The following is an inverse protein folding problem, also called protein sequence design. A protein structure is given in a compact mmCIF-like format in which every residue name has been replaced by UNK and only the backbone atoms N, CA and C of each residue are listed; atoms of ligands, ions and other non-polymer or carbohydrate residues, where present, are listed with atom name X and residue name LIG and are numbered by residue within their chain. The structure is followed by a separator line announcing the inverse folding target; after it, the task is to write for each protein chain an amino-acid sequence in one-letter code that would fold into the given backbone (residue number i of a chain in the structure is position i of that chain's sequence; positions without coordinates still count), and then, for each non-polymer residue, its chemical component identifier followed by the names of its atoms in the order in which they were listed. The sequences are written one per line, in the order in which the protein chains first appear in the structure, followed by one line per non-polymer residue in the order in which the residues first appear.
data_IF_867801421163
#
_entry.id   IF_867801421163
#
_cell.length_a   1.000
_cell.length_b   1.000
_cell.length_c   1.000
_cell.angle_alpha   90.00
_cell.angle_beta   90.00
_cell.angle_gamma   90.00
#
_symmetry.space_group_name_H-M   'P 1'
#
loop_
_entity.id
_entity.type
_entity.pdbx_description
1 polymer ?
#
# COMPACT_ATOMS: atom_id res chain seq x y z
N UNK A 1 -14.53 -87.64 13.12
CA UNK A 1 -15.94 -86.92 12.50
C UNK A 1 -16.17 -85.54 12.84
N UNK A 2 -16.24 -85.37 14.35
CA UNK A 2 -16.46 -83.82 14.54
C UNK A 2 -15.63 -82.99 14.73
N UNK A 3 -14.43 -83.12 15.18
CA UNK A 3 -13.19 -82.02 14.67
C UNK A 3 -12.80 -81.74 13.36
N UNK A 4 -12.97 -82.22 12.05
CA UNK A 4 -13.23 -82.37 10.53
C UNK A 4 -14.04 -80.82 10.49
N UNK A 5 -15.04 -81.29 10.78
CA UNK A 5 -16.88 -80.49 10.70
C UNK A 5 -16.05 -79.20 11.43
N UNK A 6 -15.61 -79.14 12.33
CA UNK A 6 -15.25 -77.87 13.18
C UNK A 6 -14.49 -76.79 12.45
N UNK A 7 -13.47 -77.74 12.15
CA UNK A 7 -12.37 -76.76 11.00
C UNK A 7 -13.16 -76.79 9.92
N UNK A 8 -14.10 -76.76 8.97
CA UNK A 8 -14.40 -76.71 8.37
C UNK A 8 -15.65 -75.60 8.69
N UNK A 9 -16.20 -75.89 9.66
CA UNK A 9 -17.27 -74.53 10.13
C UNK A 9 -16.22 -73.23 10.74
N UNK A 10 -14.88 -73.17 10.86
CA UNK A 10 -13.64 -72.34 11.15
C UNK A 10 -13.49 -71.90 9.56
N UNK A 11 -13.17 -72.42 8.32
CA UNK A 11 -12.65 -71.98 7.29
C UNK A 11 -13.85 -71.54 6.55
N UNK A 12 -14.61 -71.85 6.07
CA UNK A 12 -16.15 -71.39 5.59
C UNK A 12 -15.83 -70.21 5.86
N UNK A 13 -16.39 -69.50 7.10
CA UNK A 13 -16.15 -67.60 6.79
C UNK A 13 -14.77 -67.21 6.67
N UNK A 14 -14.03 -67.91 6.32
CA UNK A 14 -12.55 -67.01 6.09
C UNK A 14 -12.27 -66.64 4.13
N UNK A 15 -12.88 -67.44 3.53
CA UNK A 15 -13.19 -67.26 2.35
C UNK A 15 -13.69 -65.63 1.82
N UNK A 16 -14.98 -65.80 2.82
CA UNK A 16 -15.85 -64.31 1.75
C UNK A 16 -15.15 -62.91 2.82
N UNK A 17 -14.82 -63.56 4.36
CA UNK A 17 -13.60 -62.05 4.71
C UNK A 17 -12.09 -62.52 3.86
N UNK A 18 -11.57 -63.02 2.90
CA UNK A 18 -10.67 -62.66 2.63
C UNK A 18 -11.29 -62.38 1.18
N UNK A 19 -12.13 -62.14 0.30
CA UNK A 19 -12.59 -61.68 -0.74
C UNK A 19 -13.14 -60.14 -0.15
N UNK A 20 -13.77 -59.79 1.03
CA UNK A 20 -13.84 -58.46 1.67
C UNK A 20 -12.88 -57.50 1.50
N UNK A 21 -11.66 -58.15 2.20
CA UNK A 21 -9.83 -57.65 2.28
C UNK A 21 -9.65 -57.26 0.93
N UNK A 22 -10.05 -58.14 -0.02
CA UNK A 22 -9.11 -57.86 -1.28
C UNK A 22 -9.89 -56.64 -2.05
N UNK A 23 -11.25 -56.70 -1.46
CA UNK A 23 -11.89 -55.41 -1.77
C UNK A 23 -11.54 -54.39 -1.32
N UNK A 24 -11.80 -54.31 0.25
CA UNK A 24 -11.38 -52.95 0.70
C UNK A 24 -9.69 -52.84 0.18
N UNK A 25 -8.44 -53.32 -0.17
CA UNK A 25 -7.31 -53.06 -0.52
C UNK A 25 -7.41 -52.69 -1.95
N UNK A 26 -8.03 -52.97 -3.25
CA UNK A 26 -8.50 -52.71 -4.22
C UNK A 26 -8.81 -50.91 -3.83
N UNK A 27 -9.68 -50.75 -3.16
CA UNK A 27 -10.68 -49.45 -3.02
C UNK A 27 -9.87 -48.39 -2.32
N UNK A 28 -8.40 -48.65 -1.66
CA UNK A 28 -7.96 -48.18 -0.69
C UNK A 28 -6.53 -47.46 -2.00
N UNK A 29 -6.24 -48.76 -2.79
CA UNK A 29 -5.07 -48.21 -3.72
C UNK A 29 -6.06 -46.99 -4.44
N UNK A 30 -6.84 -47.58 -4.90
CA UNK A 30 -7.81 -46.53 -5.81
C UNK A 30 -7.98 -45.31 -5.30
N UNK A 31 -8.03 -44.86 -3.97
CA UNK A 31 -8.40 -43.92 -3.46
C UNK A 31 -6.73 -43.09 -3.07
N UNK A 32 -6.00 -44.27 -2.72
CA UNK A 32 -4.11 -43.36 -2.72
C UNK A 32 -4.02 -43.02 -3.79
N UNK A 33 -4.36 -42.91 -5.36
CA UNK A 33 -4.02 -42.73 -6.56
C UNK A 33 -4.58 -41.26 -6.70
N UNK A 34 -5.95 -41.48 -6.49
CA UNK A 34 -6.79 -39.80 -6.40
C UNK A 34 -6.08 -38.72 -5.32
N UNK A 35 -5.50 -39.36 -4.11
CA UNK A 35 -4.69 -38.26 -3.18
C UNK A 35 -3.52 -38.51 -4.15
N UNK A 36 -2.66 -38.90 -4.75
CA UNK A 36 -1.57 -38.60 -4.87
C UNK A 36 -1.42 -38.07 -6.33
N UNK A 37 -2.62 -37.79 -7.01
CA UNK A 37 -3.20 -36.71 -7.77
C UNK A 37 -3.47 -35.18 -7.81
N UNK A 38 -4.48 -35.61 -6.53
CA UNK A 38 -4.61 -34.03 -5.92
C UNK A 38 -3.42 -33.29 -5.24
N UNK A 39 -2.32 -34.10 -4.66
CA UNK A 39 -1.06 -33.68 -4.06
C UNK A 39 -0.73 -33.01 -5.17
N UNK A 40 -0.02 -34.17 -6.60
CA UNK A 40 0.29 -33.12 -7.23
C UNK A 40 0.27 -32.20 -7.98
N UNK A 41 -1.42 -31.56 -8.11
CA UNK A 41 -1.67 -30.67 -8.66
C UNK A 41 -1.52 -29.39 -7.47
N UNK A 42 -2.04 -30.02 -6.28
CA UNK A 42 -1.71 -28.77 -5.09
C UNK A 42 -0.46 -28.74 -5.04
N UNK A 43 0.87 -29.19 -5.68
CA UNK A 43 2.11 -28.91 -5.41
C UNK A 43 2.43 -27.49 -6.16
N UNK A 44 1.74 -28.08 -7.78
CA UNK A 44 1.99 -27.42 -8.94
C UNK A 44 0.60 -25.83 -8.74
N UNK A 45 0.22 -25.58 -8.05
CA UNK A 45 -0.21 -24.72 -7.71
C UNK A 45 0.22 -23.99 -7.08
N UNK A 46 1.04 -24.46 -6.09
CA UNK A 46 1.46 -23.65 -4.65
C UNK A 46 2.75 -23.49 -5.61
N UNK A 47 3.50 -23.82 -6.55
CA UNK A 47 4.68 -23.28 -7.35
C UNK A 47 4.70 -21.70 -7.67
N UNK A 48 3.22 -22.05 -8.78
CA UNK A 48 2.68 -21.21 -9.63
C UNK A 48 2.69 -19.77 -8.48
N UNK A 49 1.75 -20.04 -7.42
CA UNK A 49 1.61 -19.07 -6.55
C UNK A 49 2.81 -18.56 -5.88
N UNK A 50 3.80 -18.78 -6.03
CA UNK A 50 5.04 -18.69 -5.02
C UNK A 50 5.67 -17.65 -6.29
N UNK A 51 5.85 -17.98 -7.37
CA UNK A 51 6.18 -17.34 -8.63
C UNK A 51 5.36 -15.99 -9.31
N UNK A 52 4.29 -15.97 -9.03
CA UNK A 52 3.65 -14.71 -8.80
C UNK A 52 3.73 -13.95 -7.61
N UNK A 53 3.63 -14.47 -6.18
CA UNK A 53 4.31 -13.87 -5.16
C UNK A 53 5.83 -12.92 -5.39
N UNK A 54 6.76 -13.85 -5.59
CA UNK A 54 7.93 -12.44 -6.17
C UNK A 54 7.78 -12.27 -7.00
N UNK A 55 7.05 -12.17 -7.78
CA UNK A 55 7.08 -10.97 -8.97
C UNK A 55 6.29 -9.76 -8.54
N UNK A 56 5.16 -10.13 -7.79
CA UNK A 56 4.60 -8.86 -6.89
C UNK A 56 5.60 -8.14 -5.90
N UNK A 57 6.12 -9.00 -5.30
CA UNK A 57 7.47 -8.38 -4.82
C UNK A 57 7.95 -7.55 -5.28
N UNK A 58 8.67 -8.28 -5.82
CA UNK A 58 9.36 -7.45 -6.87
C UNK A 58 9.34 -5.91 -7.57
N UNK A 59 7.91 -5.66 -8.05
CA UNK A 59 7.13 -5.18 -8.34
C UNK A 59 6.57 -3.88 -7.40
N UNK A 60 6.59 -4.33 -6.42
CA UNK A 60 6.19 -3.34 -5.27
C UNK A 60 7.19 -2.46 -4.60
N UNK A 61 8.66 -3.34 -4.91
CA UNK A 61 9.73 -2.51 -4.53
C UNK A 61 10.42 -1.68 -5.53
N UNK A 62 9.99 -1.86 -7.00
CA UNK A 62 10.12 -1.18 -7.92
C UNK A 62 9.11 0.51 -7.75
N UNK A 63 8.06 0.18 -7.33
CA UNK A 63 6.97 1.37 -7.23
C UNK A 63 7.44 2.00 -6.33
N UNK A 64 8.07 1.28 -5.10
CA UNK A 64 8.14 2.04 -3.74
C UNK A 64 9.19 3.10 -3.91
N UNK A 65 10.63 2.63 -4.66
CA UNK A 65 11.82 3.10 -4.93
C UNK A 65 11.09 4.55 -6.08
N UNK A 66 10.33 4.13 -6.96
CA UNK A 66 9.78 4.99 -7.73
C UNK A 66 9.13 6.12 -7.03
N UNK A 67 8.37 5.95 -6.50
CA UNK A 67 7.36 6.80 -5.45
C UNK A 67 8.35 7.50 -4.34
N UNK A 68 9.22 6.92 -3.62
CA UNK A 68 10.57 7.77 -3.40
C UNK A 68 10.89 8.97 -3.70
N UNK A 69 11.62 8.31 -5.05
CA UNK A 69 12.24 9.64 -5.82
C UNK A 69 10.95 10.46 -6.72
N UNK A 70 10.02 10.17 -6.28
CA UNK A 70 8.66 11.48 -6.59
C UNK A 70 8.47 12.29 -5.86
N UNK A 71 8.30 11.47 -4.70
CA UNK A 71 8.52 12.46 -3.38
C UNK A 71 9.87 13.45 -2.85
N UNK A 72 10.91 13.04 -3.15
CA UNK A 72 12.15 14.10 -3.25
C UNK A 72 12.36 14.65 -4.20
N UNK A 73 11.68 14.48 -6.03
CA UNK A 73 11.28 15.72 -6.81
C UNK A 73 10.95 16.43 -6.45
N UNK A 74 8.88 16.22 -5.91
CA UNK A 74 8.35 17.43 -5.88
C UNK A 74 8.79 17.92 -4.48
N UNK A 75 9.20 17.81 -3.48
CA UNK A 75 9.98 18.17 -2.10
C UNK A 75 10.89 19.42 -2.82
N UNK A 76 12.29 19.55 -3.81
CA UNK A 76 12.59 20.22 -4.61
C UNK A 76 12.22 21.23 -5.40
N UNK A 77 11.64 20.59 -5.56
CA UNK A 77 10.82 21.24 -6.61
C UNK A 77 9.80 22.44 -5.96
N UNK A 78 9.02 21.88 -4.75
CA UNK A 78 8.33 22.84 -3.96
C UNK A 78 9.16 23.73 -3.13
N UNK A 79 10.38 23.15 -2.48
CA UNK A 79 11.26 23.99 -2.56
C UNK A 79 12.05 24.60 -2.93
N UNK A 80 12.00 24.53 -4.48
CA UNK A 80 13.02 25.76 -5.25
C UNK A 80 11.83 27.22 -5.54
N UNK A 81 10.53 26.39 -5.63
CA UNK A 81 9.59 27.80 -5.83
C UNK A 81 9.26 28.29 -4.90
N UNK A 82 9.45 27.78 -3.61
CA UNK A 82 9.01 28.77 -2.54
C UNK A 82 10.41 29.75 -1.84
N UNK A 83 11.34 29.58 -2.67
CA UNK A 83 13.05 30.48 -2.67
C UNK A 83 12.50 31.54 -2.86
N UNK A 84 11.53 32.44 -3.78
CA UNK A 84 11.56 33.47 -3.98
C UNK A 84 10.45 34.79 -3.18
N UNK A 85 9.79 33.34 -2.90
CA UNK A 85 8.56 33.84 -1.96
C UNK A 85 9.00 34.39 -0.36
N UNK A 86 8.50 35.66 0.28
CA UNK A 86 8.57 35.88 1.08
C UNK A 86 6.83 35.93 2.07
N UNK A 87 6.63 35.28 2.93
CA UNK A 87 5.54 35.82 3.69
C UNK A 87 5.92 36.64 4.96
N UNK A 88 4.68 37.79 5.03
CA UNK A 88 4.70 39.08 5.73
C UNK A 88 3.29 38.65 6.27
N UNK A 89 3.75 38.25 7.77
CA UNK A 89 2.37 38.14 9.06
C UNK A 89 2.39 39.30 10.28
N UNK A 90 0.80 39.46 10.05
CA UNK A 90 0.75 40.82 11.06
C UNK A 90 0.70 41.74 10.16
N UNK A 91 -0.10 41.54 9.02
CA UNK A 91 -0.73 42.52 8.41
C UNK A 91 -1.83 43.26 7.94
N UNK A 92 -2.98 44.15 8.39
CA UNK A 92 -4.19 44.30 8.80
C UNK A 92 -4.95 44.21 7.86
N UNK A 93 -5.72 43.15 7.55
CA UNK A 93 -7.01 42.66 6.28
C UNK A 93 -7.55 44.25 5.52
N UNK A 94 -7.08 43.89 4.20
CA UNK A 94 -7.94 45.41 3.54
C UNK A 94 -7.22 46.28 3.48
N UNK A 95 -5.45 46.30 3.50
CA UNK A 95 -4.56 47.34 2.89
C UNK A 95 -3.75 46.98 1.86
N UNK A 96 -4.03 45.48 1.29
CA UNK A 96 -3.20 44.43 0.49
C UNK A 96 -4.18 45.00 -1.29
N UNK A 97 -4.79 45.91 -1.30
CA UNK A 97 -5.57 46.36 -2.66
C UNK A 97 -4.94 46.90 -3.41
N UNK A 98 -3.49 47.93 -3.41
CA UNK A 98 -3.09 49.09 -3.74
C UNK A 98 -1.89 48.59 -4.12
N UNK A 99 -1.17 48.44 -5.41
CA UNK A 99 0.31 48.12 -5.85
C UNK A 99 0.70 49.30 -4.76
N UNK A 100 0.60 50.35 -4.05
CA UNK A 100 1.49 51.25 -3.46
C UNK A 100 1.77 50.49 -2.44
N UNK A 101 0.88 48.88 -1.61
CA UNK A 101 1.24 48.67 -0.50
C UNK A 101 2.48 47.62 -0.71
N UNK A 102 2.35 46.85 -1.69
CA UNK A 102 3.84 46.47 -1.98
C UNK A 102 5.31 47.44 -1.90
N UNK A 103 5.13 48.38 -2.75
CA UNK A 103 6.18 49.35 -2.39
C UNK A 103 6.50 50.00 -1.17
N UNK A 104 5.61 50.93 -0.29
CA UNK A 104 5.21 51.34 0.82
C UNK A 104 5.84 50.41 1.89
N UNK A 105 4.91 49.01 2.16
CA UNK A 105 5.10 47.86 3.01
C UNK A 105 6.98 47.75 2.61
N UNK A 106 7.73 47.28 1.77
CA UNK A 106 8.90 46.86 1.89
C UNK A 106 10.22 47.69 1.78
N UNK A 107 9.90 48.95 1.18
CA UNK A 107 10.86 49.94 1.13
C UNK A 107 10.82 51.38 1.88
N UNK A 108 9.56 51.51 2.44
CA UNK A 108 9.45 52.43 3.74
C UNK A 108 9.35 51.88 4.70
N UNK A 109 8.96 50.93 5.29
CA UNK A 109 9.05 50.15 6.59
C UNK A 109 9.98 49.05 6.92
N UNK A 110 10.46 48.22 5.81
CA UNK A 110 11.30 47.54 6.00
C UNK A 110 12.73 47.96 5.55
N UNK A 111 12.94 49.48 5.18
CA UNK A 111 14.32 50.10 4.90
C UNK A 111 15.18 49.20 4.31
N UNK A 112 15.26 48.49 3.69
CA UNK A 112 16.61 48.18 3.26
C UNK A 112 17.38 49.24 2.62
N UNK A 113 18.07 49.74 3.02
CA UNK A 113 19.17 50.72 2.34
C UNK A 113 19.98 50.54 1.06
N UNK A 114 20.07 49.02 0.60
CA UNK A 114 20.64 48.56 -0.35
C UNK A 114 19.70 47.60 -1.36
N UNK A 115 18.52 47.75 -1.24
CA UNK A 115 17.70 46.30 -1.74
C UNK A 115 16.75 47.00 -2.65
N UNK A 116 16.54 48.72 -2.89
CA UNK A 116 15.46 48.99 -3.69
C UNK A 116 15.56 48.98 -5.56
N UNK A 117 16.77 48.89 -5.99
CA UNK A 117 16.97 48.39 -7.04
C UNK A 117 17.48 47.36 -7.65
N UNK A 118 16.95 46.31 -6.67
CA UNK A 118 17.71 44.79 -7.47
C UNK A 118 16.11 44.14 -7.17
N UNK A 119 15.24 44.28 -6.54
CA UNK A 119 13.84 43.37 -6.31
C UNK A 119 12.76 44.19 -7.09
N UNK A 120 12.03 43.58 -7.88
CA UNK A 120 10.77 43.13 -8.35
C UNK A 120 10.04 42.08 -7.87
N UNK A 121 8.62 42.58 -7.59
CA UNK A 121 7.41 41.66 -7.20
C UNK A 121 6.29 41.39 -8.64
N UNK A 122 6.67 39.83 -8.69
CA UNK A 122 6.39 39.31 -9.78
C UNK A 122 4.31 38.93 -8.97
N UNK A 123 4.11 39.20 -7.89
CA UNK A 123 2.61 38.62 -7.10
C UNK A 123 3.15 39.43 -5.92
N UNK A 124 1.53 39.37 -5.04
CA UNK A 124 1.56 39.74 -4.08
C UNK A 124 0.29 38.92 -3.94
N UNK A 125 -0.26 38.73 -2.83
CA UNK A 125 -1.58 38.28 -2.76
C UNK A 125 -1.76 37.38 -1.27
N UNK A 126 -2.71 37.47 -1.07
CA UNK A 126 -2.65 36.95 0.70
C UNK A 126 -3.25 35.65 0.56
N UNK A 127 -2.63 34.79 1.71
CA UNK A 127 -2.56 33.14 1.49
C UNK A 127 -4.04 32.64 2.53
N UNK A 128 -4.57 31.78 2.59
CA UNK A 128 -5.70 31.74 3.46
C UNK A 128 -7.25 32.32 2.83
N UNK A 129 -8.38 31.69 3.92
CA UNK A 129 -9.82 32.47 3.68
C UNK A 129 -9.37 33.61 4.82
N UNK A 130 -10.46 34.78 4.37
CA UNK A 130 -10.39 35.81 5.37
C UNK A 130 -11.73 35.31 6.46
N UNK A 131 -10.12 35.91 7.54
CA UNK A 131 -10.62 35.19 9.08
C UNK A 131 -11.94 36.54 9.67
N UNK A 132 -13.10 36.65 9.62
CA UNK A 132 -13.78 36.57 10.23
C UNK A 132 -13.35 37.50 11.62
N UNK A 133 -12.88 38.19 11.89
CA UNK A 133 -12.44 38.72 13.33
C UNK A 133 -13.39 38.93 14.56
N UNK A 134 -14.74 39.30 13.68
CA UNK A 134 -16.20 39.41 14.88
C UNK A 134 -16.42 37.87 15.51
N UNK A 135 -15.58 36.57 15.03
CA UNK A 135 -16.15 35.68 16.03
C UNK A 135 -14.84 35.31 17.79
N UNK A 136 -14.08 35.96 17.35
CA UNK A 136 -13.10 35.86 18.68
C UNK A 136 -13.07 37.09 19.43
N UNK A 137 -13.99 38.15 19.43
CA UNK A 137 -13.59 39.25 20.62
C UNK A 137 -14.87 39.29 21.60
N UNK A 138 -15.47 37.49 21.99
CA UNK A 138 -16.38 37.25 22.89
C UNK A 138 -15.97 36.12 23.59
N UNK A 139 -14.94 36.64 24.39
CA UNK A 139 -14.37 35.26 25.40
C UNK A 139 -13.58 36.59 26.46
#
# INVERSE_FOLDING_TARGET
MAAIQDLWGSIAPLEPKLDTVQIDVNLLRVDMGKISAKVAAAETHIDGLQATTKQVEEQFRSLTKKSEIMEARLEDQEGRSRRNNVRVVGVLEGMESTDLFKEDLVLNKLKPKRLSNFFSFETAHRVGPRTNRERYSGQ
#
